data_IF_395081436429
#
_entry.id   IF_395081436429
#
_cell.length_a   1.000
_cell.length_b   1.000
_cell.length_c   1.000
_cell.angle_alpha   90.00
_cell.angle_beta   90.00
_cell.angle_gamma   90.00
#
_symmetry.space_group_name_H-M   'P 1'
#
loop_
_entity.id
_entity.type
_entity.pdbx_description
1 polymer ?
#
# COMPACT_ATOMS: atom_id res chain seq x y z
N UNK A 1 25.16 -6.20 20.58
CA UNK A 1 24.46 -6.69 20.01
C UNK A 1 23.11 -5.56 19.67
N UNK A 2 23.97 -4.69 18.36
CA UNK A 2 22.88 -3.07 18.53
C UNK A 2 21.99 -3.29 17.22
N UNK A 3 20.86 -3.16 17.23
CA UNK A 3 19.51 -3.21 16.90
C UNK A 3 19.62 -2.46 15.57
N UNK A 4 21.11 -2.16 15.00
CA UNK A 4 21.17 -1.23 13.84
C UNK A 4 21.50 -2.19 12.72
N UNK A 5 21.39 -3.59 12.72
CA UNK A 5 21.43 -4.69 11.49
C UNK A 5 19.82 -4.82 11.12
N UNK A 6 18.39 -4.23 11.35
CA UNK A 6 17.33 -4.48 10.35
C UNK A 6 17.26 -3.03 9.82
N UNK A 7 18.02 -1.74 9.88
CA UNK A 7 17.53 -0.70 8.95
C UNK A 7 18.07 -0.71 7.69
N UNK A 8 18.57 -1.45 7.13
CA UNK A 8 19.42 -1.41 5.93
C UNK A 8 18.68 -2.35 4.95
N UNK A 9 17.23 -3.24 4.97
CA UNK A 9 16.46 -3.84 3.86
C UNK A 9 14.85 -2.72 3.82
N UNK A 10 14.45 -2.05 4.80
CA UNK A 10 12.89 -1.81 4.80
C UNK A 10 13.23 -0.68 4.82
N UNK A 11 12.47 0.55 3.70
CA UNK A 11 12.35 1.90 3.76
C UNK A 11 10.51 1.82 3.51
N UNK A 12 9.93 2.94 4.09
CA UNK A 12 8.39 2.79 4.22
C UNK A 12 8.22 4.26 4.01
N UNK A 13 7.60 4.53 3.09
CA UNK A 13 7.34 5.57 2.20
C UNK A 13 5.63 5.81 2.30
N UNK A 14 5.38 7.19 2.52
CA UNK A 14 4.61 7.63 1.74
C UNK A 14 4.25 7.62 0.22
N UNK A 15 3.52 7.36 -0.17
CA UNK A 15 3.44 7.37 -1.85
C UNK A 15 3.03 8.60 -2.16
N UNK A 16 2.75 10.03 -1.45
CA UNK A 16 3.18 11.00 -2.22
C UNK A 16 4.54 11.73 -1.90
N UNK A 17 5.12 10.71 -1.46
CA UNK A 17 7.13 11.36 -1.32
C UNK A 17 7.41 10.49 -2.22
N UNK A 18 6.57 9.34 -3.39
CA UNK A 18 7.39 9.03 -4.63
C UNK A 18 7.22 9.91 -5.70
N UNK A 19 6.21 11.16 -5.75
CA UNK A 19 6.29 12.19 -6.86
C UNK A 19 7.88 12.91 -6.46
N UNK A 20 8.41 12.84 -5.62
CA UNK A 20 9.81 13.66 -5.56
C UNK A 20 10.74 12.64 -5.33
N UNK A 21 10.47 11.71 -5.71
CA UNK A 21 11.74 10.90 -6.09
C UNK A 21 12.57 10.80 -6.94
N UNK A 22 13.58 10.79 -8.20
CA UNK A 22 13.59 10.54 -9.07
C UNK A 22 13.72 9.26 -9.47
N UNK A 23 12.52 8.19 -9.86
CA UNK A 23 12.48 6.81 -9.87
C UNK A 23 13.43 6.52 -10.86
N UNK A 24 13.59 7.33 -11.71
CA UNK A 24 14.59 6.51 -13.01
C UNK A 24 15.48 6.64 -12.68
N UNK A 25 16.46 7.43 -11.41
CA UNK A 25 18.27 7.16 -11.43
C UNK A 25 18.77 6.86 -10.33
N UNK A 26 17.87 6.25 -9.54
CA UNK A 26 18.48 5.87 -8.33
C UNK A 26 17.62 4.08 -8.01
N UNK A 27 18.84 2.70 -8.20
CA UNK A 27 18.16 1.60 -7.81
C UNK A 27 17.42 1.63 -6.42
N UNK A 28 15.95 1.34 -6.56
CA UNK A 28 15.76 1.08 -5.34
C UNK A 28 15.97 0.03 -4.02
N UNK A 29 15.69 0.53 -2.88
CA UNK A 29 16.27 -0.53 -1.78
C UNK A 29 16.13 -1.87 -1.87
N UNK A 30 16.06 -3.30 -1.39
CA UNK A 30 15.99 -4.73 -1.72
C UNK A 30 14.56 -4.81 -1.37
N UNK A 31 14.11 -3.92 -0.23
CA UNK A 31 12.44 -3.97 -0.08
C UNK A 31 11.85 -3.05 0.48
N UNK A 32 10.63 -2.46 0.19
CA UNK A 32 10.02 -1.11 0.22
C UNK A 32 8.68 -1.55 0.76
N UNK A 33 8.37 -0.74 1.67
CA UNK A 33 6.19 -0.85 1.85
C UNK A 33 5.85 0.77 1.23
N UNK A 34 5.34 0.83 0.19
CA UNK A 34 4.39 1.88 0.21
C UNK A 34 3.02 2.25 0.70
N UNK A 35 2.79 2.81 1.43
CA UNK A 35 1.20 3.50 2.35
C UNK A 35 0.39 4.37 1.30
N UNK A 36 -0.37 3.90 0.81
CA UNK A 36 -1.46 4.56 0.90
C UNK A 36 -2.70 4.92 1.68
N UNK A 37 -2.54 5.87 2.88
CA UNK A 37 -4.00 6.18 3.19
C UNK A 37 -5.14 6.94 2.22
N UNK A 38 -5.95 7.27 3.74
CA UNK A 38 -6.98 8.07 2.64
C UNK A 38 -6.75 9.55 2.16
N UNK A 39 -5.48 10.36 2.49
CA UNK A 39 -5.32 11.23 1.98
C UNK A 39 -4.41 11.13 0.40
N UNK A 40 -3.98 9.37 0.11
CA UNK A 40 -3.53 9.16 -1.15
C UNK A 40 -4.33 7.87 -1.66
N UNK A 41 -5.39 7.65 -1.18
CA UNK A 41 -6.55 6.75 -1.56
C UNK A 41 -7.33 6.39 -0.64
N UNK A 42 -8.32 7.00 -1.44
CA UNK A 42 -9.71 6.96 -0.61
C UNK A 42 -10.93 6.36 -1.11
N UNK A 43 -11.46 5.43 0.20
CA UNK A 43 -12.42 4.55 -0.36
C UNK A 43 -13.45 5.76 0.26
N UNK A 44 -14.46 5.41 -0.52
CA UNK A 44 -15.95 5.93 0.63
C UNK A 44 -16.12 4.93 1.55
N UNK A 45 -16.99 5.02 2.54
CA UNK A 45 -17.77 4.49 4.20
C UNK A 45 -18.50 2.60 2.90
N UNK A 46 -17.94 1.83 3.58
CA UNK A 46 -18.63 0.85 2.84
C UNK A 46 -17.77 0.08 1.02
N UNK A 47 -16.96 1.11 0.29
CA UNK A 47 -16.78 0.47 -0.43
C UNK A 47 -15.25 0.38 -0.61
N UNK A 48 -15.17 -0.18 -1.66
CA UNK A 48 -13.62 -0.87 -2.02
C UNK A 48 -13.18 -0.42 -3.67
N UNK A 49 -14.17 1.06 -4.61
CA UNK A 49 -13.93 1.29 -5.96
C UNK A 49 -12.74 2.60 -5.57
N UNK A 50 -11.71 2.33 -6.48
CA UNK A 50 -10.53 3.20 -6.58
C UNK A 50 -10.93 4.33 -7.60
N UNK A 51 -11.33 5.31 -6.88
CA UNK A 51 -11.35 6.95 -7.97
C UNK A 51 -10.67 7.75 -8.67
N UNK A 52 -11.40 7.82 -9.92
CA UNK A 52 -10.42 8.71 -10.95
C UNK A 52 -8.84 9.62 -10.28
N UNK A 53 -9.62 10.59 -9.11
CA UNK A 53 -8.54 11.38 -8.79
C UNK A 53 -6.81 10.41 -8.15
N UNK A 54 -7.58 9.59 -7.98
CA UNK A 54 -6.16 8.67 -7.77
C UNK A 54 -5.20 7.89 -8.72
N UNK A 55 -5.70 8.17 -9.53
CA UNK A 55 -5.28 7.20 -10.96
C UNK A 55 -3.73 7.58 -11.02
N UNK A 56 -2.78 9.29 -10.86
CA UNK A 56 -1.87 9.35 -11.12
C UNK A 56 -1.16 8.89 -10.40
N UNK A 57 -1.16 8.53 -8.90
CA UNK A 57 -0.35 8.23 -7.87
C UNK A 57 -0.40 6.20 -7.95
N UNK A 58 -1.33 5.99 -8.66
CA UNK A 58 -1.34 4.05 -8.89
C UNK A 58 -0.51 3.81 -10.08
N UNK A 59 -0.72 5.07 -11.29
CA UNK A 59 0.65 4.91 -12.03
C UNK A 59 2.14 5.17 -12.03
N UNK A 60 2.56 6.44 -11.18
CA UNK A 60 3.44 6.42 -10.40
C UNK A 60 4.02 4.80 -9.82
N UNK A 61 3.33 4.68 -9.13
CA UNK A 61 3.77 3.74 -8.04
C UNK A 61 4.17 2.46 -9.24
N UNK A 62 2.92 1.93 -10.63
CA UNK A 62 3.46 0.85 -11.41
C UNK A 62 4.83 1.08 -11.93
N UNK A 63 5.21 2.39 -12.66
CA UNK A 63 6.63 2.85 -12.95
C UNK A 63 7.55 2.26 -11.90
N UNK A 64 7.30 2.80 -10.97
CA UNK A 64 8.63 2.18 -9.69
C UNK A 64 8.79 0.95 -9.43
N UNK A 65 7.40 0.23 -9.79
CA UNK A 65 7.51 -1.16 -9.68
C UNK A 65 8.14 -1.60 -11.04
N UNK A 66 7.90 -1.51 -11.80
CA UNK A 66 8.67 -1.46 -13.33
C UNK A 66 10.17 -1.34 -13.69
N UNK A 67 10.65 -0.40 -13.46
CA UNK A 67 11.85 0.09 -13.08
C UNK A 67 12.50 -0.42 -12.75
N UNK A 68 11.88 -0.96 -11.62
CA UNK A 68 13.09 -1.31 -10.29
C UNK A 68 12.89 -2.26 -10.52
N UNK A 69 11.80 -3.44 -11.01
CA UNK A 69 11.95 -4.88 -10.78
C UNK A 69 11.61 -5.94 -9.86
N UNK A 70 10.60 -4.97 -9.27
CA UNK A 70 9.59 -5.55 -8.48
C UNK A 70 8.22 -6.55 -8.15
N UNK A 71 8.36 -7.19 -7.04
CA UNK A 71 7.40 -8.27 -6.95
C UNK A 71 6.28 -7.29 -5.90
N UNK A 72 5.72 -7.28 -5.83
CA UNK A 72 4.35 -7.00 -5.04
C UNK A 72 3.36 -7.86 -4.14
N UNK A 73 3.01 -7.65 -2.80
CA UNK A 73 1.81 -7.78 -2.15
C UNK A 73 1.48 -6.52 -1.53
N UNK A 74 0.02 -7.09 -2.01
CA UNK A 74 -0.92 -5.88 -1.71
C UNK A 74 -1.56 -5.95 -0.54
N UNK A 75 -1.37 -5.14 0.26
CA UNK A 75 -2.00 -5.62 2.04
C UNK A 75 -3.62 -4.47 2.36
N UNK A 76 -4.60 -4.56 2.88
CA UNK A 76 -5.61 -4.22 2.94
C UNK A 76 -5.93 -3.87 4.21
N UNK A 77 -5.99 -2.57 4.89
CA UNK A 77 -6.39 -2.15 6.64
C UNK A 77 -7.38 -1.37 6.64
N UNK A 78 -7.85 -1.15 8.06
CA UNK A 78 -9.17 -0.62 8.30
C UNK A 78 -8.55 -0.18 10.08
N UNK A 79 -9.99 1.22 10.22
CA UNK A 79 -9.67 1.94 11.55
C UNK A 79 -10.42 0.57 12.23
N UNK A 80 -10.45 0.74 13.37
CA UNK A 80 -11.18 -0.25 14.29
C UNK A 80 -12.74 -0.17 14.45
N UNK A 81 -13.34 0.34 13.46
CA UNK A 81 -14.98 0.80 13.35
C UNK A 81 -15.25 -0.77 12.82
N UNK A 82 -16.23 -1.47 13.67
CA UNK A 82 -17.05 -2.87 13.53
C UNK A 82 -16.18 -3.92 13.80
N UNK A 83 -16.30 -4.91 13.69
CA UNK A 83 -15.93 -6.55 14.25
C UNK A 83 -14.48 -6.19 13.12
N UNK A 84 -13.63 -6.93 14.05
CA UNK A 84 -12.32 -7.81 13.31
C UNK A 84 -13.03 -8.60 12.03
N UNK A 85 -13.92 -9.73 12.38
CA UNK A 85 -14.14 -10.25 11.52
C UNK A 85 -14.63 -9.65 10.22
N UNK A 86 -15.48 -7.87 9.87
CA UNK A 86 -15.62 -7.35 9.26
C UNK A 86 -14.87 -6.73 8.65
N UNK A 87 -13.95 -6.24 9.41
CA UNK A 87 -12.68 -5.52 9.04
C UNK A 87 -11.75 -6.02 8.11
N UNK A 88 -11.78 -7.45 8.30
CA UNK A 88 -10.89 -8.25 7.51
C UNK A 88 -11.10 -8.82 6.60
N UNK A 89 -12.58 -8.62 6.29
CA UNK A 89 -13.27 -8.99 4.64
C UNK A 89 -13.50 -7.60 4.34
N UNK A 90 -13.06 -6.30 4.58
CA UNK A 90 -13.37 -4.93 3.68
C UNK A 90 -12.25 -4.61 3.65
N UNK A 91 -10.85 -5.03 4.52
CA UNK A 91 -9.53 -4.58 3.81
C UNK A 91 -9.52 -5.48 2.68
N UNK A 92 -9.59 -6.77 2.89
CA UNK A 92 -9.45 -7.68 1.50
C UNK A 92 -10.19 -7.22 0.23
N UNK A 93 -11.77 -6.79 0.31
CA UNK A 93 -12.42 -6.19 -0.75
C UNK A 93 -10.88 -4.82 -1.73
N UNK A 94 -11.03 -4.52 -0.45
CA UNK A 94 -10.23 -2.81 -1.24
C UNK A 94 -8.99 -3.41 -1.64
N UNK A 95 -7.76 -4.24 -1.49
CA UNK A 95 -6.90 -4.68 -1.66
C UNK A 95 -7.00 -5.43 -2.88
N UNK A 96 -8.13 -6.49 -2.81
CA UNK A 96 -8.47 -6.74 -4.26
C UNK A 96 -8.64 -5.63 -5.40
N UNK A 97 -10.04 -4.31 -4.81
CA UNK A 97 -10.05 -3.42 -5.98
C UNK A 97 -8.66 -2.43 -6.31
N UNK A 98 -7.95 -2.21 -5.45
CA UNK A 98 -6.75 -1.89 -5.80
C UNK A 98 -5.75 -2.86 -6.82
N UNK A 99 -5.72 -3.83 -6.34
CA UNK A 99 -5.35 -5.22 -7.30
C UNK A 99 -5.80 -5.05 -8.48
N UNK A 100 -6.83 -4.93 -9.24
CA UNK A 100 -7.67 -5.33 -10.00
C UNK A 100 -7.26 -3.66 -10.56
N UNK A 101 -7.54 -2.92 -10.14
CA UNK A 101 -6.83 -1.67 -10.74
C UNK A 101 -5.07 -1.65 -11.24
N UNK A 102 -4.35 -2.23 -10.69
CA UNK A 102 -3.15 -2.06 -11.30
C UNK A 102 -2.72 -3.05 -12.27
N UNK A 103 -3.69 -3.84 -12.17
CA UNK A 103 -3.36 -5.09 -13.90
C UNK A 103 -3.97 -3.90 -14.62
N UNK A 104 -5.38 -3.15 -14.51
CA UNK A 104 -5.67 -2.66 -15.12
C UNK A 104 -4.61 -1.59 -16.39
N UNK A 105 -4.09 -1.03 -15.04
CA UNK A 105 -3.00 0.14 -15.58
C UNK A 105 -1.55 -0.28 -15.67
N UNK A 106 -1.51 -1.75 -16.33
CA UNK A 106 -0.50 -2.63 -16.71
C UNK A 106 0.24 -3.27 -15.82
N UNK A 107 0.01 -3.56 -14.77
CA UNK A 107 1.05 -4.41 -13.73
C UNK A 107 1.40 -6.22 -14.09
N UNK A 108 1.47 -6.42 -14.63
CA UNK A 108 1.80 -7.98 -14.78
C UNK A 108 0.91 -8.53 -13.74
N UNK A 109 -0.02 -9.22 -13.62
CA UNK A 109 -0.16 -10.34 -12.81
C UNK A 109 0.53 -11.06 -11.84
N UNK A 110 1.22 -11.73 -12.56
CA UNK A 110 2.78 -12.01 -12.48
C UNK A 110 3.59 -11.41 -11.14
N UNK A 111 3.56 -10.40 -11.32
CA UNK A 111 4.06 -9.46 -10.28
C UNK A 111 3.65 -9.27 -8.79
N UNK A 112 2.21 -9.40 -9.06
CA UNK A 112 1.17 -9.08 -7.79
C UNK A 112 0.90 -10.53 -7.61
N UNK A 113 2.13 -11.12 -6.21
CA UNK A 113 2.29 -12.46 -5.16
C UNK A 113 1.54 -12.64 -3.96
N UNK A 114 1.04 -11.69 -3.85
CA UNK A 114 -0.04 -12.09 -2.63
C UNK A 114 -0.81 -11.01 -2.35
N UNK A 115 -2.23 -11.06 -2.19
CA UNK A 115 -3.40 -10.14 -1.74
C UNK A 115 -3.45 -10.66 -0.05
N UNK A 116 -3.45 -9.39 0.92
CA UNK A 116 -4.20 -9.77 1.86
C UNK A 116 -4.43 -9.17 2.47
N UNK A 117 -5.68 -9.12 3.73
CA UNK A 117 -5.66 -8.28 4.44
C UNK A 117 -5.44 -8.34 6.22
N UNK A 118 -5.38 -7.10 6.99
CA UNK A 118 -4.77 -7.37 8.37
C UNK A 118 -6.06 -6.56 9.42
N UNK A 119 -7.36 -6.11 8.16
CA UNK A 119 -8.45 -5.52 8.90
C UNK A 119 -8.21 -4.34 9.82
N UNK A 120 -8.27 -4.59 10.84
CA UNK A 120 -8.22 -3.26 12.49
C UNK A 120 -6.53 -3.01 13.11
N UNK A 121 -6.16 -4.93 12.86
CA UNK A 121 -5.13 -5.49 14.03
C UNK A 121 -3.44 -4.95 13.94
N UNK A 122 -3.48 -4.10 13.20
CA UNK A 122 -2.21 -3.18 13.04
C UNK A 122 -2.52 -2.08 12.46
N UNK A 123 -2.22 -1.15 13.77
CA UNK A 123 -2.43 0.13 13.14
C UNK A 123 -1.54 1.09 13.00
N UNK A 124 -1.31 1.75 12.48
CA UNK A 124 0.06 2.95 12.94
C UNK A 124 0.02 4.58 13.45
N UNK A 125 -1.52 4.38 13.52
CA UNK A 125 -1.95 5.98 14.55
C UNK A 125 -2.79 5.42 15.65
N UNK A 126 -3.55 6.11 16.71
CA UNK A 126 -4.56 5.94 17.84
C UNK A 126 -5.82 5.65 16.39
N UNK A 127 -6.82 4.81 16.90
CA UNK A 127 -7.91 4.71 16.23
C UNK A 127 -9.04 5.46 17.20
N UNK A 128 -8.41 6.40 18.12
CA UNK A 128 -9.37 7.38 19.26
C UNK A 128 -9.91 8.21 18.77
N UNK A 129 -9.10 9.17 17.61
CA UNK A 129 -8.85 10.15 16.81
C UNK A 129 -9.91 10.04 15.35
N UNK A 130 -10.45 10.98 14.86
CA UNK A 130 -10.64 10.94 13.80
C UNK A 130 -9.15 10.50 12.59
N UNK A 131 -8.45 11.74 12.79
CA UNK A 131 -7.38 11.51 12.31
C UNK A 131 -6.30 9.97 12.14
N UNK A 132 -6.51 9.61 13.31
CA UNK A 132 -5.20 8.42 13.68
C UNK A 132 -6.15 7.38 12.87
N UNK A 133 -7.78 7.03 12.70
CA UNK A 133 -8.34 6.65 11.73
C UNK A 133 -8.16 6.07 10.55
N UNK A 134 -8.46 7.43 10.44
CA UNK A 134 -8.16 8.13 8.51
C UNK A 134 -6.35 7.57 8.19
N UNK A 135 -5.42 7.46 8.78
CA UNK A 135 -3.77 7.21 8.95
C UNK A 135 -4.25 5.57 8.73
N UNK A 136 -5.26 5.01 9.48
CA UNK A 136 -5.38 3.97 9.72
C UNK A 136 -5.80 2.70 8.73
N UNK A 137 -6.70 3.42 7.79
CA UNK A 137 -7.44 2.91 7.02
C UNK A 137 -6.72 3.14 5.46
N UNK A 138 -5.62 2.43 5.13
CA UNK A 138 -4.49 2.37 4.04
C UNK A 138 -4.59 1.31 3.59
N UNK A 139 -3.78 1.26 2.40
CA UNK A 139 -3.43 0.05 1.81
C UNK A 139 -1.69 -0.14 1.69
N UNK A 140 -1.31 -0.99 1.61
CA UNK A 140 0.10 -1.29 1.72
C UNK A 140 0.45 -1.83 0.63
N UNK A 141 1.74 -1.46 -0.20
CA UNK A 141 2.05 -2.32 -1.40
C UNK A 141 3.89 -2.70 -0.79
N UNK A 142 4.07 -4.26 -0.38
CA UNK A 142 5.02 -4.50 0.27
C UNK A 142 6.19 -5.03 -1.32
N UNK A 143 7.11 -3.94 -1.39
CA UNK A 143 7.54 -4.65 -2.69
C UNK A 143 8.81 -5.29 -2.12
N UNK A 144 9.44 -6.27 -3.64
CA UNK A 144 10.71 -7.03 -2.50
C UNK A 144 11.54 -7.36 -4.56
N UNK A 145 12.68 -6.85 -4.60
CA UNK A 145 12.79 -6.73 -5.82
C UNK A 145 13.29 -7.91 -6.06
N UNK A 146 13.46 -8.06 -7.55
CA UNK A 146 13.74 -9.52 -8.04
C UNK A 146 15.29 -9.63 -7.96
N UNK A 147 16.02 -10.55 -7.91
CA UNK A 147 17.25 -10.72 -7.70
C UNK A 147 17.88 -10.34 -8.95
#
# INVERSE_FOLDING_TARGET
>A
MTTTQIRENSIRINALELDEIDITKVKGPKEVTVVLDERSLLFDFDKSNVKPQYYGILQNLKEYIEVNDYDVTIIGHTDSKGTNEYNMKLGMRRAESVKAKMIEFGVPASRIVGVESRGEEEPVATNDTAEGRALNRRIEFKLVRKN
#
